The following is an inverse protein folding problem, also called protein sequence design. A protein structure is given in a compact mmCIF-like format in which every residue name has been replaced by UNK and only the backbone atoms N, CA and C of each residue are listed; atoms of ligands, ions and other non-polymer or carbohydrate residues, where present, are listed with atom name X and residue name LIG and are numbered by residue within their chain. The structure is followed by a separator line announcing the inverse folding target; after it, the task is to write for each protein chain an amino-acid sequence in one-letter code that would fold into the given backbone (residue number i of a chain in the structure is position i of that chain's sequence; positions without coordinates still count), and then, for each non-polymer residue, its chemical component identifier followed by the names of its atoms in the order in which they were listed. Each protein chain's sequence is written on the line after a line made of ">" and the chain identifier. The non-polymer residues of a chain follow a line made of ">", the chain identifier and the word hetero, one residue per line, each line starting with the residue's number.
data_IF_944492632061
#
_entry.id   IF_944492632061
#
_cell.length_a   1.000
_cell.length_b   1.000
_cell.length_c   1.000
_cell.angle_alpha   90.00
_cell.angle_beta   90.00
_cell.angle_gamma   90.00
#
_symmetry.space_group_name_H-M   'P 1'
#
loop_
_entity.id
_entity.type
_entity.pdbx_description
1 polymer ?
#
# COMPACT_ATOMS: atom_id res chain seq x y z
N UNK A 1 -15.57 -4.88 7.73
CA UNK A 1 -14.81 -4.58 6.82
C UNK A 1 -15.18 -4.06 5.33
N UNK A 2 -14.60 -3.23 5.24
CA UNK A 2 -15.17 -2.37 3.68
C UNK A 2 -13.82 -2.43 2.51
N UNK A 3 -13.97 -2.06 1.51
CA UNK A 3 -13.21 -2.15 0.68
C UNK A 3 -12.87 -0.91 -0.09
N UNK A 4 -11.90 -0.59 -0.24
CA UNK A 4 -11.16 0.74 -0.53
C UNK A 4 -10.48 0.35 -2.26
N UNK A 5 -10.90 0.55 -3.32
CA UNK A 5 -10.89 0.47 -4.52
C UNK A 5 -9.37 1.09 -5.23
N UNK A 6 -8.58 0.62 -6.21
CA UNK A 6 -7.60 1.42 -6.84
C UNK A 6 -7.32 2.31 -6.12
N UNK A 7 -6.38 1.84 -5.30
CA UNK A 7 -5.14 2.50 -3.75
C UNK A 7 -3.76 2.43 -4.52
N UNK A 8 -3.00 3.45 -4.50
CA UNK A 8 -1.89 3.60 -4.39
C UNK A 8 -1.23 3.13 -2.94
N UNK A 9 -0.45 1.92 -3.18
CA UNK A 9 0.33 1.91 -2.20
C UNK A 9 1.76 2.01 -2.74
N UNK A 10 3.11 2.52 -1.43
CA UNK A 10 4.29 1.90 -1.27
C UNK A 10 4.58 1.01 -0.69
N UNK A 11 4.53 -0.12 -1.28
CA UNK A 11 5.29 -1.70 0.30
C UNK A 11 6.26 -2.02 -0.67
N UNK A 12 7.01 -2.49 0.81
CA UNK A 12 8.56 -3.03 0.93
C UNK A 12 8.29 -4.82 0.97
N UNK A 13 9.15 -4.99 0.32
CA UNK A 13 9.16 -6.95 0.35
C UNK A 13 7.77 -7.20 0.48
N UNK A 14 7.02 -6.75 -0.69
CA UNK A 14 5.72 -7.76 -1.16
C UNK A 14 6.00 -9.26 -1.06
N UNK A 15 4.98 -10.11 -0.73
CA UNK A 15 5.02 -11.12 -1.23
C UNK A 15 6.06 -12.06 -0.15
N UNK A 16 6.74 -10.95 1.36
CA UNK A 16 7.51 -11.45 2.27
C UNK A 16 6.78 -11.18 3.22
N UNK A 17 7.06 -12.33 4.42
CA UNK A 17 6.90 -11.74 5.92
C UNK A 17 7.05 -10.43 6.92
N UNK A 18 8.31 -9.42 5.94
CA UNK A 18 8.61 -8.66 5.71
C UNK A 18 7.71 -7.39 5.59
N UNK A 19 6.89 -7.65 4.88
CA UNK A 19 5.90 -6.57 4.02
C UNK A 19 5.66 -5.62 5.08
N UNK A 20 5.96 -4.41 4.15
CA UNK A 20 5.90 -2.74 4.95
C UNK A 20 4.98 -1.91 4.07
N UNK A 21 4.13 -1.51 4.60
CA UNK A 21 3.12 -0.50 3.80
C UNK A 21 3.51 0.60 4.35
N UNK A 22 4.56 1.26 3.05
CA UNK A 22 4.84 3.34 3.90
C UNK A 22 3.50 4.27 3.16
N UNK A 23 2.58 4.11 1.99
CA UNK A 23 1.88 5.20 1.70
C UNK A 23 0.44 4.42 1.36
N UNK A 24 -0.83 4.73 1.60
CA UNK A 24 -2.23 4.35 1.03
C UNK A 24 -2.60 5.36 0.40
N UNK A 25 -3.00 5.61 -0.60
CA UNK A 25 -4.09 6.82 -0.95
C UNK A 25 -4.27 6.67 -2.35
N UNK A 26 -5.35 7.71 -2.87
CA UNK A 26 -5.58 7.84 -4.29
C UNK A 26 -4.83 9.13 -5.24
N UNK A 27 -3.97 8.96 -4.90
CA UNK A 27 -2.80 9.89 -5.47
C UNK A 27 -1.82 9.18 -5.56
N UNK A 28 -1.34 9.53 -7.04
CA UNK A 28 -0.29 8.70 -7.85
C UNK A 28 1.44 9.15 -7.42
N UNK A 29 0.87 10.75 -7.78
CA UNK A 29 2.05 11.70 -7.54
C UNK A 29 2.69 11.80 -5.74
N UNK A 30 1.66 11.91 -5.03
CA UNK A 30 1.97 11.46 -3.71
C UNK A 30 2.93 9.96 -3.49
N UNK A 31 2.31 9.01 -3.83
CA UNK A 31 3.00 7.50 -3.86
C UNK A 31 4.34 7.64 -4.70
N UNK A 32 4.62 8.36 -5.62
CA UNK A 32 5.82 8.78 -6.28
C UNK A 32 6.89 9.38 -5.39
N UNK A 33 6.33 10.43 -4.43
CA UNK A 33 7.07 11.12 -3.55
C UNK A 33 7.33 9.90 -2.49
N UNK A 34 6.75 9.62 -1.52
CA UNK A 34 6.78 8.44 -0.94
C UNK A 34 7.90 7.45 -1.48
N UNK A 35 7.57 7.08 -2.34
CA UNK A 35 8.71 5.91 -2.93
C UNK A 35 10.05 6.40 -3.19
N UNK A 36 10.36 7.67 -3.46
CA UNK A 36 11.60 8.35 -3.25
C UNK A 36 11.89 8.50 -1.89
N UNK A 37 11.18 8.82 -1.25
CA UNK A 37 11.82 8.96 0.44
C UNK A 37 12.24 7.46 1.50
N UNK A 38 11.51 6.50 0.82
CA UNK A 38 11.61 5.04 1.62
C UNK A 38 13.01 4.42 1.22
N UNK A 39 13.87 4.60 2.03
CA UNK A 39 15.25 3.90 1.73
C UNK A 39 15.13 2.62 2.01
N UNK A 40 14.71 1.59 1.26
CA UNK A 40 14.65 0.49 1.13
C UNK A 40 14.72 0.01 -0.40
N UNK A 41 15.34 -1.64 -0.57
CA UNK A 41 15.97 -1.89 -1.97
C UNK A 41 14.60 -2.55 -2.57
N UNK A 42 14.14 -3.22 -2.20
CA UNK A 42 12.84 -3.71 -2.60
C UNK A 42 11.59 -3.36 -2.36
N UNK A 43 11.82 -1.76 -2.55
CA UNK A 43 10.77 -1.19 -2.36
C UNK A 43 9.81 -1.32 -3.86
N UNK A 44 8.17 -1.36 -3.63
CA UNK A 44 7.51 -1.25 -4.99
C UNK A 44 6.57 -0.20 -4.87
N UNK A 45 6.17 0.36 -6.41
CA UNK A 45 4.40 0.96 -5.98
C UNK A 45 3.97 0.13 -6.71
N UNK A 46 2.73 -0.09 -5.83
CA UNK A 46 1.50 -1.17 -6.32
C UNK A 46 0.15 0.29 -6.69
N UNK A 47 -0.82 -0.54 -7.82
CA UNK A 47 -2.68 -0.13 -7.57
C UNK A 47 -3.04 -1.22 -6.87
N UNK A 48 -3.37 -1.38 -5.81
CA UNK A 48 -4.50 -2.29 -5.32
C UNK A 48 -5.68 -1.97 -4.64
N UNK A 49 -6.47 -3.09 -4.34
CA UNK A 49 -7.88 -2.79 -3.69
C UNK A 49 -7.43 -3.08 -2.56
N UNK A 50 -7.62 -2.49 -1.14
CA UNK A 50 -7.63 -2.56 -0.20
C UNK A 50 -8.42 -3.06 0.67
N UNK A 51 -8.56 -3.89 1.62
CA UNK A 51 -9.58 -4.56 2.58
C UNK A 51 -9.40 -3.68 3.53
N UNK A 52 -10.37 -2.90 4.57
CA UNK A 52 -9.89 -2.00 5.25
C UNK A 52 -10.46 -2.97 6.57
N UNK A 53 -10.10 -2.62 8.03
CA UNK A 53 -10.72 -3.31 9.22
C UNK A 53 -10.58 -1.84 10.22
N UNK A 54 -11.72 -1.74 11.09
CA UNK A 54 -11.95 -1.15 12.33
C UNK A 54 -11.49 -1.65 13.22
N UNK A 55 -10.58 -1.59 14.19
CA UNK A 55 -9.92 -2.25 15.36
C UNK A 55 -9.53 -1.21 16.40
N UNK A 56 -10.47 -1.22 17.47
CA UNK A 56 -10.89 -0.55 18.60
C UNK A 56 -10.60 1.42 18.37
N UNK A 57 -12.05 1.02 16.96
CA UNK A 57 -12.54 2.74 16.22
C UNK A 57 -11.03 2.78 15.53
N UNK A 58 -10.18 2.63 15.12
CA UNK A 58 -8.73 2.75 14.42
C UNK A 58 -8.83 2.12 13.00
N UNK A 59 -8.76 2.80 11.82
CA UNK A 59 -8.61 2.41 10.67
C UNK A 59 -7.39 1.71 10.17
N UNK A 60 -7.45 0.24 9.90
CA UNK A 60 -6.08 -0.51 9.76
C UNK A 60 -6.70 -1.39 8.40
N UNK A 61 -4.94 -2.04 7.30
CA UNK A 61 -5.48 -2.67 6.58
C UNK A 61 -5.25 -3.88 7.04
N UNK A 62 -6.29 -4.66 6.49
CA UNK A 62 -6.43 -6.01 6.56
C UNK A 62 -5.45 -6.84 5.68
N UNK A 63 -6.29 -6.64 4.65
CA UNK A 63 -5.39 -6.92 3.45
C UNK A 63 -5.37 -6.52 2.19
N UNK A 64 -4.79 -6.74 1.37
CA UNK A 64 -4.83 -5.74 -0.12
C UNK A 64 -4.35 -6.50 -1.42
N UNK A 65 -4.98 -6.59 -2.30
CA UNK A 65 -5.02 -6.98 -3.67
C UNK A 65 -4.83 -6.35 -4.93
N UNK A 66 -3.23 -6.96 -5.17
CA UNK A 66 -2.82 -5.83 -6.56
C UNK A 66 -2.93 -6.41 -7.50
N UNK A 67 -3.63 -5.12 -8.35
CA UNK A 67 -4.52 -4.78 -9.63
C UNK A 67 -3.33 -5.02 -10.83
N UNK A 68 -2.21 -3.90 -10.19
CA UNK A 68 -0.31 -3.62 -11.46
C UNK A 68 0.24 -3.21 -10.63
N UNK A 69 1.51 -3.62 -11.11
CA UNK A 69 2.63 -2.93 -10.28
C UNK A 69 3.26 -2.24 -11.18
N UNK A 70 3.18 -0.69 -10.86
CA UNK A 70 3.82 0.08 -11.56
C UNK A 70 5.38 0.34 -11.33
N UNK A 71 6.27 0.16 -10.16
CA UNK A 71 8.15 -0.06 -10.45
C UNK A 71 8.08 -0.69 -8.99
#
# INVERSE_FOLDING_TARGET
>A
MWLVENQFLVVTNIDLESETIYYKGDNEVQAYKRYKEVQHPNKQIVRANVKMCKVQGYDFIHSFEVIERLV
#
